data_IF_591209811878
#
_entry.id   IF_591209811878
#
_cell.length_a   1.000
_cell.length_b   1.000
_cell.length_c   1.000
_cell.angle_alpha   90.00
_cell.angle_beta   90.00
_cell.angle_gamma   90.00
#
_symmetry.space_group_name_H-M   'P 1'
#
loop_
_entity.id
_entity.type
_entity.pdbx_description
1 polymer ?
#
# COMPACT_ATOMS: atom_id res chain seq x y z
N UNK A 1 9.67 -29.46 -15.06
CA UNK A 1 10.64 -28.79 -13.83
C UNK A 1 10.06 -27.28 -14.16
N UNK A 2 9.44 -26.89 -13.53
CA UNK A 2 8.78 -25.29 -13.44
C UNK A 2 10.13 -24.10 -13.35
N UNK A 3 10.46 -23.43 -14.50
CA UNK A 3 11.69 -22.51 -14.19
C UNK A 3 11.05 -21.96 -13.22
N UNK A 4 12.08 -22.08 -11.91
CA UNK A 4 11.64 -20.60 -10.54
C UNK A 4 12.00 -19.54 -11.26
N UNK A 5 11.48 -18.68 -10.87
CA UNK A 5 11.00 -17.13 -11.45
C UNK A 5 12.40 -16.48 -10.67
N UNK A 6 12.70 -15.65 -11.23
CA UNK A 6 14.02 -14.98 -10.73
C UNK A 6 13.70 -13.41 -10.49
N UNK A 7 14.04 -13.19 -8.79
CA UNK A 7 13.58 -11.78 -8.89
C UNK A 7 14.87 -11.12 -8.56
N UNK A 8 15.06 -10.00 -8.83
CA UNK A 8 14.08 -9.13 -9.51
C UNK A 8 13.64 -9.41 -10.75
N UNK A 9 12.31 -9.50 -11.51
CA UNK A 9 12.18 -9.61 -12.61
C UNK A 9 12.42 -8.36 -13.77
N UNK A 10 12.75 -8.48 -15.09
CA UNK A 10 13.82 -8.13 -16.21
C UNK A 10 12.47 -6.61 -16.29
N UNK A 11 13.63 -5.66 -16.72
CA UNK A 11 12.63 -4.57 -17.29
C UNK A 11 12.08 -5.22 -18.47
N UNK A 12 10.42 -4.57 -18.74
CA UNK A 12 9.28 -4.87 -19.87
C UNK A 12 9.21 -6.50 -19.45
N UNK A 13 9.03 -7.40 -18.21
CA UNK A 13 8.83 -8.38 -17.96
C UNK A 13 7.03 -8.32 -18.21
N UNK A 14 6.68 -7.42 -17.71
CA UNK A 14 4.90 -7.09 -18.13
C UNK A 14 4.61 -6.14 -19.15
N UNK A 15 3.67 -6.43 -19.77
CA UNK A 15 2.98 -6.05 -20.90
C UNK A 15 2.29 -5.31 -20.55
N UNK A 16 2.08 -3.57 -20.64
CA UNK A 16 1.25 -3.05 -20.10
C UNK A 16 0.42 -2.34 -20.98
N UNK A 17 -0.81 -2.50 -21.63
CA UNK A 17 -1.51 -2.23 -22.87
C UNK A 17 -1.77 -0.84 -22.03
N UNK A 18 -2.03 0.22 -23.38
CA UNK A 18 -2.38 1.72 -22.59
C UNK A 18 -3.82 1.38 -22.38
N UNK A 19 -4.26 2.19 -20.49
CA UNK A 19 -5.66 2.09 -20.27
C UNK A 19 -6.27 2.76 -21.31
N UNK A 20 -7.80 2.59 -21.53
CA UNK A 20 -8.99 3.49 -21.81
C UNK A 20 -8.98 4.33 -20.72
N UNK A 21 -9.56 5.98 -21.32
CA UNK A 21 -10.28 7.05 -20.24
C UNK A 21 -11.00 6.49 -19.15
N UNK A 22 -12.08 5.49 -19.57
CA UNK A 22 -12.72 5.07 -18.68
C UNK A 22 -12.37 3.84 -17.62
N UNK A 23 -11.27 3.25 -17.99
CA UNK A 23 -10.29 2.07 -17.10
C UNK A 23 -9.91 3.51 -15.95
N UNK A 24 -9.38 4.44 -16.62
CA UNK A 24 -8.29 5.32 -15.36
C UNK A 24 -9.43 6.19 -14.66
N UNK A 25 -10.94 6.53 -14.72
CA UNK A 25 -11.60 7.55 -14.02
C UNK A 25 -12.14 6.29 -13.37
N UNK A 26 -12.45 4.99 -13.66
CA UNK A 26 -12.97 3.80 -12.60
C UNK A 26 -11.90 3.51 -11.69
N UNK A 27 -10.69 3.63 -11.65
CA UNK A 27 -9.60 3.79 -11.29
C UNK A 27 -9.22 4.98 -9.83
N UNK A 28 -9.55 5.64 -10.43
CA UNK A 28 -9.15 7.20 -9.81
C UNK A 28 -10.01 7.01 -8.53
N UNK A 29 -11.59 7.00 -9.26
CA UNK A 29 -12.97 6.32 -8.15
C UNK A 29 -13.15 5.39 -7.39
N UNK A 30 -12.20 4.46 -7.61
CA UNK A 30 -12.06 3.47 -7.02
C UNK A 30 -11.27 3.79 -5.30
N UNK A 31 -10.09 4.40 -5.82
CA UNK A 31 -8.68 4.91 -5.17
C UNK A 31 -9.41 6.04 -4.10
N UNK A 32 -10.46 6.81 -4.33
CA UNK A 32 -10.99 7.48 -3.37
C UNK A 32 -12.10 6.81 -2.16
N UNK A 33 -12.89 6.09 -3.03
CA UNK A 33 -13.03 4.95 -2.04
C UNK A 33 -12.58 4.36 -0.86
N UNK A 34 -11.51 3.85 -1.79
CA UNK A 34 -10.70 2.97 -0.69
C UNK A 34 -10.00 4.13 0.37
N UNK A 35 -9.37 5.51 0.14
CA UNK A 35 -8.85 6.40 0.94
C UNK A 35 -10.12 6.53 1.93
N UNK A 36 -11.17 7.02 2.00
CA UNK A 36 -12.59 6.69 2.55
C UNK A 36 -12.83 5.85 3.61
N UNK A 37 -12.69 4.86 2.94
CA UNK A 37 -12.81 3.30 4.07
C UNK A 37 -11.50 3.54 4.83
N UNK A 38 -10.21 3.64 4.47
CA UNK A 38 -9.28 3.73 5.28
C UNK A 38 -9.60 4.85 6.15
N UNK A 39 -9.77 5.63 6.05
CA UNK A 39 -9.47 6.62 7.28
C UNK A 39 -10.80 6.32 8.01
N UNK A 40 -12.19 5.59 7.29
CA UNK A 40 -13.06 5.26 8.87
C UNK A 40 -12.23 4.03 9.93
N UNK A 41 -11.76 3.23 8.97
CA UNK A 41 -11.66 1.68 9.62
C UNK A 41 -10.16 2.20 10.21
N UNK A 42 -9.67 2.45 10.21
CA UNK A 42 -8.56 3.23 10.73
C UNK A 42 -8.62 4.08 11.93
N UNK A 43 -10.07 4.15 12.79
CA UNK A 43 -10.44 4.72 13.86
C UNK A 43 -9.96 3.88 14.79
N UNK A 44 -9.62 3.93 15.82
CA UNK A 44 -9.30 3.35 17.00
C UNK A 44 -10.30 2.85 17.90
N UNK A 45 -11.71 4.33 17.98
CA UNK A 45 -12.65 4.23 18.81
C UNK A 45 -13.74 5.02 18.03
N UNK A 46 -14.63 4.30 17.93
CA UNK A 46 -16.22 4.75 17.36
C UNK A 46 -15.95 4.31 15.85
N UNK A 47 -15.03 3.92 15.59
CA UNK A 47 -14.98 3.50 13.55
C UNK A 47 -15.68 2.15 13.00
N UNK A 48 -15.53 1.86 12.10
CA UNK A 48 -16.40 0.44 11.43
C UNK A 48 -15.94 -0.55 12.58
N UNK A 49 -14.46 -1.07 13.09
CA UNK A 49 -13.98 -2.12 13.58
C UNK A 49 -13.67 -1.41 14.78
N UNK A 50 -14.43 -3.09 15.57
CA UNK A 50 -14.35 -3.02 17.18
C UNK A 50 -12.21 -3.63 17.13
N UNK A 51 -11.38 -2.27 17.46
CA UNK A 51 -10.18 -2.85 18.16
C UNK A 51 -9.90 -3.55 19.17
N UNK A 52 -9.26 -4.38 19.25
CA UNK A 52 -8.68 -5.16 19.96
C UNK A 52 -7.21 -5.09 20.44
N UNK A 53 -6.35 -4.94 21.30
CA UNK A 53 -5.11 -4.57 21.56
C UNK A 53 -4.50 -5.89 21.55
N UNK A 54 -3.48 -6.11 20.52
CA UNK A 54 -3.36 -7.57 20.29
C UNK A 54 -1.79 -7.96 21.22
N UNK A 55 -1.07 -7.16 20.68
CA UNK A 55 0.65 -6.83 21.27
C UNK A 55 1.11 -5.96 20.93
N UNK A 56 2.06 -5.70 21.67
CA UNK A 56 3.06 -4.56 21.36
C UNK A 56 4.31 -4.90 20.92
N UNK A 57 5.60 -4.08 20.22
CA UNK A 57 6.75 -4.79 19.71
C UNK A 57 7.46 -3.44 19.23
N UNK A 58 8.43 -3.32 19.87
CA UNK A 58 9.57 -2.00 19.48
C UNK A 58 8.65 -0.94 18.84
N UNK A 59 7.78 -0.70 20.08
CA UNK A 59 6.93 0.75 20.88
C UNK A 59 5.71 0.99 19.40
N UNK A 60 5.77 -0.58 18.54
CA UNK A 60 4.46 -0.43 17.53
C UNK A 60 3.36 -0.81 18.66
N UNK A 61 2.22 -0.54 18.72
CA UNK A 61 0.98 -1.24 18.95
C UNK A 61 0.16 -1.94 18.01
N UNK A 62 0.27 -3.21 17.92
CA UNK A 62 -0.51 -4.05 17.07
C UNK A 62 -2.04 -4.17 17.65
N UNK A 63 -2.92 -3.89 16.96
CA UNK A 63 -4.48 -4.36 17.20
C UNK A 63 -4.93 -4.91 16.20
N UNK A 64 -5.82 -5.96 16.29
CA UNK A 64 -6.95 -6.79 15.75
C UNK A 64 -8.35 -6.54 15.57
N UNK A 65 -8.90 -6.76 14.62
CA UNK A 65 -9.98 -6.55 14.03
C UNK A 65 -11.21 -7.37 13.81
N UNK A 66 -12.22 -7.24 13.22
CA UNK A 66 -12.99 -8.21 12.00
C UNK A 66 -13.57 -7.13 11.19
N UNK A 67 -13.28 -6.74 9.68
CA UNK A 67 -13.93 -5.62 9.20
C UNK A 67 -15.28 -6.60 8.76
N UNK A 68 -16.40 -5.72 9.32
CA UNK A 68 -18.07 -6.10 9.60
C UNK A 68 -18.39 -6.44 7.81
N UNK A 69 -17.49 -5.54 6.92
CA UNK A 69 -18.05 -5.54 5.33
C UNK A 69 -17.75 -6.95 4.34
N UNK A 70 -16.45 -6.99 4.76
CA UNK A 70 -15.58 -8.27 4.22
C UNK A 70 -15.67 -9.69 4.95
N UNK A 71 -15.73 -9.66 6.61
CA UNK A 71 -16.02 -10.41 7.67
C UNK A 71 -13.85 -11.23 7.81
N UNK A 72 -13.09 -10.00 6.99
CA UNK A 72 -11.77 -10.80 7.30
C UNK A 72 -11.43 -10.03 8.47
N UNK A 73 -10.28 -10.77 8.88
CA UNK A 73 -9.55 -10.31 10.06
C UNK A 73 -8.33 -9.53 9.20
N UNK A 74 -8.60 -8.24 10.33
CA UNK A 74 -7.60 -7.53 10.00
C UNK A 74 -6.10 -6.59 11.26
N UNK A 75 -5.32 -6.02 10.69
CA UNK A 75 -4.83 -5.30 11.91
C UNK A 75 -4.24 -3.81 11.50
N UNK A 76 -4.33 -3.53 12.72
CA UNK A 76 -3.78 -1.87 12.54
C UNK A 76 -2.77 -1.68 13.88
N UNK A 77 -1.68 -0.65 13.09
CA UNK A 77 -0.43 -0.65 13.66
C UNK A 77 -0.44 0.89 13.99
N UNK A 78 -0.37 0.66 15.06
CA UNK A 78 0.19 2.45 15.30
C UNK A 78 1.03 3.00 16.51
N UNK A 79 1.66 3.70 16.10
CA UNK A 79 3.09 4.61 16.81
C UNK A 79 2.87 6.22 16.96
N UNK A 80 3.99 6.10 17.64
CA UNK A 80 3.84 7.78 17.92
C UNK A 80 5.16 7.88 17.22
N UNK A 81 5.42 9.11 16.26
CA UNK A 81 6.90 9.71 16.00
C UNK A 81 6.55 11.55 16.19
N UNK A 82 7.84 11.85 16.10
CA UNK A 82 8.39 13.21 16.51
C UNK A 82 8.40 13.70 15.47
N UNK A 83 6.89 14.23 14.41
CA UNK A 83 7.46 14.47 12.81
C UNK A 83 6.11 15.51 12.58
N UNK A 84 5.79 16.57 11.79
CA UNK A 84 4.80 17.10 10.47
C UNK A 84 3.84 15.93 9.85
N UNK A 85 2.88 16.57 9.87
CA UNK A 85 2.26 15.49 8.83
C UNK A 85 2.74 15.96 7.37
N UNK A 86 3.24 16.83 7.32
CA UNK A 86 4.08 16.93 5.84
C UNK A 86 5.03 15.91 5.67
N UNK A 87 6.19 16.07 6.86
CA UNK A 87 7.12 14.92 6.91
C UNK A 87 6.98 13.85 6.72
N UNK A 88 5.48 13.41 6.96
CA UNK A 88 5.18 12.05 7.30
C UNK A 88 4.99 11.70 5.74
N UNK A 89 3.74 12.40 5.57
CA UNK A 89 3.22 12.58 4.13
C UNK A 89 4.91 12.33 2.85
N UNK A 90 5.90 13.03 3.02
CA UNK A 90 7.06 12.61 2.25
C UNK A 90 7.61 11.73 2.08
N UNK A 91 7.49 11.26 3.71
CA UNK A 91 7.78 9.23 3.73
C UNK A 91 7.30 8.67 3.17
N UNK A 92 5.78 8.82 3.23
CA UNK A 92 4.95 7.66 1.97
C UNK A 92 5.32 8.31 1.12
N UNK A 93 5.03 9.45 0.11
CA UNK A 93 5.90 9.73 -1.16
C UNK A 93 7.20 9.54 -1.50
N UNK A 94 8.23 9.34 -0.82
CA UNK A 94 9.46 9.22 -0.89
C UNK A 94 10.01 7.54 -1.98
N UNK A 95 8.65 7.17 -1.93
CA UNK A 95 8.60 5.56 -2.29
C UNK A 95 8.02 5.43 -3.97
N UNK A 96 8.82 6.25 -4.74
CA UNK A 96 8.51 6.12 -5.83
C UNK A 96 8.38 4.60 -6.66
N UNK A 97 8.08 3.67 -5.11
CA UNK A 97 7.98 2.11 -5.77
C UNK A 97 9.33 1.69 -6.89
N UNK A 98 10.62 2.70 -6.91
CA UNK A 98 11.64 2.17 -7.61
C UNK A 98 12.12 0.83 -6.59
N UNK A 99 12.80 0.01 -7.20
CA UNK A 99 13.36 -1.08 -6.09
C UNK A 99 14.54 -1.13 -5.30
N UNK A 100 15.05 0.53 -5.64
CA UNK A 100 16.07 1.19 -4.76
C UNK A 100 14.96 1.71 -3.07
N UNK A 101 14.30 2.21 -3.41
CA UNK A 101 13.78 2.53 -2.28
C UNK A 101 12.63 1.17 -1.31
N UNK A 102 12.15 0.39 -2.39
CA UNK A 102 11.74 -0.99 -1.68
C UNK A 102 13.10 -1.73 -0.73
N UNK A 103 14.42 -1.86 -1.34
CA UNK A 103 15.71 -2.86 -1.01
C UNK A 103 15.95 -1.66 0.60
N UNK A 104 16.17 -0.59 0.70
CA UNK A 104 16.37 0.23 1.84
C UNK A 104 15.28 0.55 2.96
N UNK A 105 14.04 0.65 2.47
CA UNK A 105 13.13 0.74 3.39
C UNK A 105 12.07 -0.11 3.83
N UNK A 106 11.82 -1.40 2.76
CA UNK A 106 11.06 -2.27 3.49
C UNK A 106 11.57 -4.13 3.46
N UNK A 107 11.68 -4.23 4.15
CA UNK A 107 12.17 -5.36 4.63
C UNK A 107 11.53 -6.89 4.11
N UNK A 108 10.35 -6.68 3.74
CA UNK A 108 9.78 -8.10 2.85
C UNK A 108 8.90 -7.74 1.66
N UNK A 109 9.54 -6.50 1.15
CA UNK A 109 9.12 -6.61 -0.93
C UNK A 109 10.91 -7.22 -1.25
N UNK A 110 10.96 -7.97 -2.39
CA UNK A 110 11.46 -8.85 -3.07
C UNK A 110 11.79 -8.39 -4.08
N UNK A 111 10.74 -7.32 -4.72
CA UNK A 111 10.68 -6.55 -5.90
C UNK A 111 8.97 -6.04 -5.88
N UNK A 112 9.79 -5.07 -6.82
CA UNK A 112 8.29 -4.35 -7.23
C UNK A 112 8.19 -3.34 -8.72
N UNK A 113 6.87 -3.16 -8.99
CA UNK A 113 7.03 -2.24 -10.23
C UNK A 113 6.32 -1.84 -10.67
N UNK A 114 5.99 -0.16 -10.91
CA UNK A 114 5.24 0.44 -11.56
C UNK A 114 4.74 -0.20 -12.77
N UNK A 115 3.31 -0.67 -12.70
CA UNK A 115 2.91 -1.03 -14.02
C UNK A 115 2.09 0.27 -14.79
N UNK A 116 1.50 0.71 -14.06
CA UNK A 116 0.65 2.56 -14.51
C UNK A 116 0.46 3.40 -13.75
N UNK A 117 1.07 4.97 -14.18
CA UNK A 117 0.29 6.32 -13.04
C UNK A 117 -0.83 6.33 -13.64
N UNK A 118 -1.89 6.65 -13.30
CA UNK A 118 -3.37 6.89 -13.39
C UNK A 118 -3.12 8.28 -13.16
N UNK A 119 -2.81 9.14 -11.91
CA UNK A 119 -2.92 10.22 -11.55
C UNK A 119 -1.34 10.84 -10.80
N UNK A 120 -0.73 11.64 -11.46
CA UNK A 120 0.48 12.21 -10.95
C UNK A 120 0.29 13.53 -10.28
N UNK A 121 1.20 13.62 -9.14
CA UNK A 121 1.14 15.02 -8.57
C UNK A 121 1.23 16.25 -9.25
N UNK A 122 0.39 17.25 -8.41
CA UNK A 122 1.02 18.59 -9.38
C UNK A 122 1.23 19.73 -8.60
N UNK A 123 1.78 20.93 -8.76
CA UNK A 123 2.12 21.77 -7.55
C UNK A 123 0.41 22.58 -6.53
N UNK A 124 -1.04 22.08 -7.33
CA UNK A 124 -1.85 22.49 -7.05
C UNK A 124 -2.10 21.31 -6.03
N UNK A 125 -1.55 19.83 -6.44
CA UNK A 125 -2.36 18.93 -5.57
C UNK A 125 -1.32 18.07 -5.88
N UNK A 126 0.18 18.18 -4.30
CA UNK A 126 0.91 17.42 -4.20
C UNK A 126 0.81 16.15 -3.24
N UNK A 127 0.25 15.88 -2.64
CA UNK A 127 -0.25 15.00 -2.41
C UNK A 127 -1.13 13.84 -3.57
N UNK A 128 -1.52 14.10 -4.34
CA UNK A 128 -2.36 13.08 -5.01
C UNK A 128 -1.66 12.25 -5.82
N UNK A 129 -1.64 11.28 -5.47
CA UNK A 129 -1.43 10.14 -6.52
C UNK A 129 -2.16 9.26 -7.02
N UNK A 130 -2.17 8.50 -7.98
CA UNK A 130 -3.00 7.17 -7.91
C UNK A 130 -1.82 6.44 -8.88
N UNK A 131 -1.69 5.14 -8.82
CA UNK A 131 -0.68 4.41 -9.27
C UNK A 131 -1.31 3.08 -9.00
N UNK A 132 -0.84 2.20 -10.03
CA UNK A 132 -0.70 0.86 -9.87
C UNK A 132 0.73 -0.10 -9.95
N UNK A 133 0.82 -0.93 -9.13
CA UNK A 133 1.99 -1.62 -8.82
C UNK A 133 1.82 -3.67 -8.92
N UNK A 134 2.71 -3.90 -8.77
CA UNK A 134 2.93 -5.25 -8.83
C UNK A 134 3.78 -5.21 -7.67
N UNK A 135 3.86 -6.22 -6.68
CA UNK A 135 5.03 -6.55 -5.40
C UNK A 135 5.06 -8.04 -5.38
N UNK A 136 5.76 -8.28 -4.95
CA UNK A 136 6.41 -9.61 -4.28
C UNK A 136 6.86 -9.42 -2.97
N UNK A 137 5.85 -10.27 -2.16
CA UNK A 137 6.25 -9.87 -0.80
C UNK A 137 7.03 -11.55 -0.20
N UNK A 138 7.84 -11.58 0.74
CA UNK A 138 8.63 -11.81 1.72
C UNK A 138 7.68 -12.30 3.04
N UNK A 139 7.50 -13.64 3.50
CA UNK A 139 7.02 -14.24 5.18
C UNK A 139 8.82 -13.96 6.05
N UNK A 140 8.33 -13.48 6.80
CA UNK A 140 9.54 -13.60 8.09
C UNK A 140 9.56 -15.39 8.54
N UNK A 141 8.46 -16.16 8.32
CA UNK A 141 8.31 -17.60 8.87
C UNK A 141 8.83 -17.69 7.27
N UNK A 142 9.59 -18.90 7.31
CA UNK A 142 9.83 -20.21 6.48
C UNK A 142 9.10 -20.87 5.92
N UNK A 143 7.57 -21.21 6.62
CA UNK A 143 6.57 -21.77 6.36
C UNK A 143 5.60 -21.33 5.51
N UNK A 144 5.84 -20.06 5.21
CA UNK A 144 4.93 -19.28 4.06
C UNK A 144 5.52 -18.59 3.18
N UNK A 145 5.41 -19.64 2.04
CA UNK A 145 5.89 -19.15 0.54
C UNK A 145 5.66 -17.64 0.34
N UNK A 146 6.57 -16.97 -0.34
CA UNK A 146 6.52 -15.61 -0.96
C UNK A 146 4.95 -15.73 -1.89
N UNK A 147 4.66 -14.15 -1.93
CA UNK A 147 3.46 -14.02 -2.80
C UNK A 147 3.59 -12.79 -3.43
N UNK A 148 3.29 -12.81 -4.37
CA UNK A 148 2.90 -11.62 -5.03
C UNK A 148 1.63 -10.99 -5.72
N UNK A 149 1.74 -9.98 -5.60
CA UNK A 149 0.22 -9.13 -6.00
C UNK A 149 0.20 -7.52 -6.40
N UNK A 150 -1.00 -7.25 -7.36
CA UNK A 150 -1.45 -6.17 -7.98
C UNK A 150 -2.15 -5.08 -7.31
N UNK A 151 -1.55 -3.89 -7.15
CA UNK A 151 -2.34 -3.18 -5.85
C UNK A 151 -2.78 -2.15 -6.56
N UNK A 152 -3.69 -1.29 -6.22
CA UNK A 152 -4.23 0.53 -6.80
C UNK A 152 -3.75 0.86 -5.77
N UNK A 153 -2.69 1.74 -5.87
CA UNK A 153 -2.32 2.71 -4.06
C UNK A 153 -2.94 4.02 -4.76
N UNK A 154 -3.26 4.75 -3.46
CA UNK A 154 -3.76 6.34 -3.74
C UNK A 154 -3.28 7.05 -2.74
N UNK A 155 -2.53 8.02 -2.87
CA UNK A 155 -2.04 9.16 -1.84
C UNK A 155 -2.88 10.36 -1.99
N UNK A 156 -3.48 10.86 -1.46
CA UNK A 156 -4.20 12.75 -1.11
C UNK A 156 -4.51 12.74 0.03
N UNK A 157 -5.08 14.01 0.67
CA UNK A 157 -5.36 14.53 1.31
C UNK A 157 -6.78 14.38 1.61
N UNK A 158 -7.39 14.26 2.66
CA UNK A 158 -8.47 13.58 3.41
C UNK A 158 -8.90 14.43 4.29
N UNK A 159 -10.31 15.06 4.01
CA UNK A 159 -10.62 15.89 5.30
C UNK A 159 -11.97 15.59 6.37
#
# INVERSE_FOLDING_TARGET
MTKKLVLPVPQGFFRCPPLTPAAKRRYVRHGQRALVDLVQKSQLRNGPIEWTLDHETSGVRVYRGHDPETSSLVYLNVTDIHATLEEAAALMSAGDGSRDYCATYLDNILDAQPLYTITTRTEDHPHNAVTIKWRVLSSKSALVRNRDMVVLEIQDDFT
#
